data_IF_409821209370
#
_entry.id   IF_409821209370
#
_cell.length_a   1.000
_cell.length_b   1.000
_cell.length_c   1.000
_cell.angle_alpha   90.00
_cell.angle_beta   90.00
_cell.angle_gamma   90.00
#
_symmetry.space_group_name_H-M   'P 1'
#
loop_
_entity.id
_entity.type
_entity.pdbx_description
1 polymer ?
#
# COMPACT_ATOMS: atom_id res chain seq x y z
N UNK A 1 7.40 50.50 -9.51
CA UNK A 1 6.45 50.50 -9.33
C UNK A 1 6.09 48.47 -9.45
N UNK A 2 6.12 48.32 -7.94
CA UNK A 2 6.34 46.66 -8.54
C UNK A 2 5.08 45.85 -8.68
N UNK A 3 5.12 45.84 -10.07
CA UNK A 3 3.32 44.87 -10.49
C UNK A 3 3.68 43.52 -9.95
N UNK A 4 3.23 42.64 -8.80
CA UNK A 4 3.33 41.16 -8.00
C UNK A 4 2.04 41.48 -9.10
N UNK A 5 2.04 40.35 -10.57
CA UNK A 5 0.67 39.46 -10.74
C UNK A 5 0.24 38.63 -9.20
N UNK A 6 -0.88 39.11 -8.78
CA UNK A 6 -1.99 38.18 -8.09
C UNK A 6 -1.94 37.33 -8.93
N UNK A 7 -0.88 35.86 -8.72
CA UNK A 7 -1.28 34.70 -9.37
C UNK A 7 -2.52 33.92 -8.81
N UNK A 8 -3.70 33.63 -9.79
CA UNK A 8 -4.72 33.41 -9.28
C UNK A 8 -5.00 32.08 -8.09
N UNK A 9 -5.92 31.94 -7.29
CA UNK A 9 -5.98 30.65 -6.74
C UNK A 9 -5.60 29.85 -7.30
N UNK A 10 -6.55 29.11 -8.31
CA UNK A 10 -6.17 28.09 -9.01
C UNK A 10 -4.87 27.83 -9.35
N UNK A 11 -4.19 28.99 -9.62
CA UNK A 11 -2.56 28.73 -10.24
C UNK A 11 -1.64 28.33 -8.60
N UNK A 12 -1.62 28.70 -7.89
CA UNK A 12 -1.28 28.39 -6.11
C UNK A 12 -1.47 26.82 -5.87
N UNK A 13 -3.04 26.51 -6.14
CA UNK A 13 -3.62 25.24 -6.22
C UNK A 13 -2.39 24.27 -7.01
N UNK A 14 -2.25 24.56 -8.26
CA UNK A 14 -1.42 23.83 -8.90
C UNK A 14 0.11 23.57 -8.65
N UNK A 15 0.55 24.67 -7.88
CA UNK A 15 2.01 24.99 -7.85
C UNK A 15 2.45 24.17 -6.01
N UNK A 16 1.39 24.03 -5.36
CA UNK A 16 1.14 23.46 -3.91
C UNK A 16 1.86 21.80 -4.50
N UNK A 17 3.04 21.40 -3.10
CA UNK A 17 3.05 20.24 -3.20
C UNK A 17 2.48 18.89 -3.33
N UNK A 18 1.10 19.36 -2.97
CA UNK A 18 0.28 18.14 -2.52
C UNK A 18 -0.32 17.60 -4.10
N UNK A 19 -0.88 18.76 -4.79
CA UNK A 19 -1.11 18.40 -6.39
C UNK A 19 0.24 17.87 -7.23
N UNK A 20 1.22 18.68 -6.89
CA UNK A 20 2.70 17.81 -7.67
C UNK A 20 2.58 16.59 -7.00
N UNK A 21 2.42 15.85 -5.92
CA UNK A 21 2.64 14.88 -5.43
C UNK A 21 1.42 14.14 -6.12
N UNK A 22 0.04 14.51 -6.16
CA UNK A 22 -0.85 13.44 -6.89
C UNK A 22 -0.99 13.94 -8.81
N UNK A 23 -0.57 14.81 -9.23
CA UNK A 23 -0.36 14.97 -10.28
C UNK A 23 1.16 15.05 -10.99
N UNK A 24 2.31 14.19 -10.66
CA UNK A 24 3.19 14.13 -11.13
C UNK A 24 3.46 14.49 -13.10
N UNK A 25 2.59 13.86 -13.96
CA UNK A 25 2.83 14.14 -15.05
C UNK A 25 2.64 15.78 -15.44
N UNK A 26 1.97 16.75 -14.44
CA UNK A 26 1.32 18.13 -14.48
C UNK A 26 -0.24 18.08 -15.34
N UNK A 27 -0.08 19.61 -15.67
CA UNK A 27 -1.46 19.15 -16.69
C UNK A 27 -1.04 18.65 -17.91
N UNK A 28 -1.47 17.96 -18.79
CA UNK A 28 -1.26 17.52 -20.09
C UNK A 28 -2.05 18.72 -21.36
N UNK A 29 -0.95 19.21 -21.74
CA UNK A 29 -1.50 19.51 -22.97
C UNK A 29 -1.52 19.07 -24.44
N UNK A 30 -0.71 17.89 -24.60
CA UNK A 30 -0.75 16.84 -25.79
C UNK A 30 -1.72 16.13 -25.64
N UNK A 31 -1.97 15.12 -26.55
CA UNK A 31 -2.80 14.33 -26.79
C UNK A 31 -2.53 13.14 -26.07
N UNK A 32 -0.43 13.08 -26.35
CA UNK A 32 0.01 11.92 -25.71
C UNK A 32 0.35 11.68 -24.48
N UNK A 33 0.22 13.51 -23.67
CA UNK A 33 0.18 14.05 -22.13
C UNK A 33 -0.63 13.02 -21.49
N UNK A 34 -2.15 13.52 -22.47
CA UNK A 34 -3.37 13.24 -22.42
C UNK A 34 -3.77 11.48 -21.51
N UNK A 35 -3.06 10.89 -22.93
CA UNK A 35 -3.12 9.52 -22.59
C UNK A 35 -2.31 8.66 -21.21
N UNK A 36 -1.05 9.43 -21.09
CA UNK A 36 0.00 9.28 -19.97
C UNK A 36 -0.74 9.84 -18.41
N UNK A 37 -1.59 10.59 -18.73
CA UNK A 37 -2.01 11.22 -17.55
C UNK A 37 -3.27 10.40 -17.12
N UNK A 38 -3.98 9.85 -17.85
CA UNK A 38 -4.86 8.59 -17.94
C UNK A 38 -4.58 7.42 -17.25
N UNK A 39 -3.38 7.05 -17.72
CA UNK A 39 -2.72 6.05 -17.24
C UNK A 39 -1.86 6.20 -16.29
N UNK A 40 -1.71 7.41 -15.70
CA UNK A 40 -0.68 7.68 -14.51
C UNK A 40 -1.95 8.37 -13.18
N UNK A 41 -3.03 8.45 -13.46
CA UNK A 41 -4.07 8.74 -12.40
C UNK A 41 -3.81 8.29 -10.87
N UNK A 42 -4.87 7.88 -9.86
CA UNK A 42 -4.78 7.79 -8.56
C UNK A 42 -4.78 6.29 -8.37
N UNK A 43 -5.45 5.32 -9.13
CA UNK A 43 -5.44 4.15 -9.20
C UNK A 43 -3.96 3.48 -9.78
N UNK A 44 -3.07 4.36 -10.80
CA UNK A 44 -1.90 3.96 -11.20
C UNK A 44 -1.05 4.33 -11.00
N UNK A 45 -1.27 5.20 -10.09
CA UNK A 45 0.14 6.08 -8.49
C UNK A 45 0.28 4.82 -7.91
N UNK A 46 -0.68 4.18 -7.75
CA UNK A 46 0.08 2.30 -6.39
C UNK A 46 0.77 1.43 -7.41
N UNK A 47 0.67 1.52 -8.84
CA UNK A 47 1.56 0.98 -9.58
C UNK A 47 1.90 1.65 -11.09
N UNK A 48 2.97 2.54 -10.73
CA UNK A 48 3.40 2.76 -11.79
C UNK A 48 3.89 2.10 -12.74
N UNK A 49 3.21 2.88 -14.30
CA UNK A 49 3.36 1.93 -15.50
C UNK A 49 4.94 1.73 -16.04
N UNK A 50 5.79 2.68 -15.20
CA UNK A 50 7.34 2.32 -15.78
C UNK A 50 8.21 2.47 -14.62
N UNK A 51 8.55 1.37 -14.60
CA UNK A 51 9.32 1.50 -13.32
C UNK A 51 11.00 1.18 -13.73
N UNK A 52 12.04 2.12 -13.04
CA UNK A 52 13.25 1.54 -13.06
C UNK A 52 13.68 0.11 -13.23
N UNK A 53 14.49 0.06 -13.82
CA UNK A 53 14.82 -1.54 -14.21
C UNK A 53 15.68 -2.25 -12.68
N UNK A 54 16.39 -1.27 -11.51
CA UNK A 54 16.82 -1.50 -10.71
C UNK A 54 15.64 -1.38 -9.70
N UNK A 55 14.57 -0.80 -9.92
CA UNK A 55 13.95 -0.87 -8.92
C UNK A 55 13.23 -1.89 -8.83
N UNK A 56 13.24 -3.01 -10.17
CA UNK A 56 12.74 -4.21 -9.89
C UNK A 56 13.38 -4.90 -9.61
N UNK A 57 14.86 -5.10 -9.41
CA UNK A 57 15.03 -5.95 -8.84
C UNK A 57 15.16 -6.66 -7.50
N UNK A 58 14.84 -7.90 -7.58
CA UNK A 58 14.56 -8.57 -6.10
C UNK A 58 15.92 -8.40 -5.21
N UNK A 59 17.35 -8.57 -5.11
CA UNK A 59 18.40 -8.40 -4.71
C UNK A 59 18.27 -6.63 -3.95
N UNK A 60 17.63 -5.49 -4.76
CA UNK A 60 17.74 -3.88 -4.76
C UNK A 60 16.38 -4.11 -3.62
N UNK A 61 15.43 -4.65 -3.83
CA UNK A 61 13.81 -4.70 -3.19
C UNK A 61 13.78 -5.97 -2.18
N UNK A 62 14.11 -7.03 -2.26
CA UNK A 62 14.14 -7.71 -1.36
C UNK A 62 12.41 -8.28 -1.44
N UNK A 63 11.69 -7.94 -2.42
CA UNK A 63 10.38 -8.00 -2.82
C UNK A 63 9.51 -7.72 -1.46
N UNK A 64 9.91 -6.87 -0.30
CA UNK A 64 9.03 -6.62 1.16
C UNK A 64 7.58 -6.34 0.18
N UNK A 65 7.99 -5.07 0.06
CA UNK A 65 6.43 -4.43 -0.45
C UNK A 65 5.31 -5.31 -0.63
N UNK A 66 6.01 -6.49 -1.74
CA UNK A 66 5.13 -7.28 -2.77
C UNK A 66 4.90 -8.13 -1.31
N UNK A 67 6.03 -8.90 -0.56
CA UNK A 67 5.23 -10.00 0.53
C UNK A 67 4.25 -9.36 1.30
N UNK A 68 4.54 -7.77 2.16
CA UNK A 68 3.47 -7.71 2.72
C UNK A 68 1.95 -7.55 2.16
N UNK A 69 2.01 -7.10 0.65
CA UNK A 69 1.09 -7.39 -0.06
C UNK A 69 -0.03 -8.40 -0.26
N UNK A 70 1.03 -9.12 -0.23
CA UNK A 70 0.64 -10.57 -0.60
C UNK A 70 -0.21 -11.43 0.93
N UNK A 71 0.78 -10.75 2.04
CA UNK A 71 0.58 -11.49 3.09
C UNK A 71 -0.96 -10.67 3.92
N UNK A 72 -0.79 -9.41 3.17
CA UNK A 72 -2.49 -8.60 3.76
C UNK A 72 -3.63 -9.60 2.92
N UNK A 73 -3.31 -10.31 1.62
CA UNK A 73 -4.42 -10.90 0.83
C UNK A 73 -4.75 -12.00 1.82
N UNK A 74 -3.73 -13.02 2.25
CA UNK A 74 -3.91 -14.41 2.58
C UNK A 74 -4.17 -13.76 4.18
N UNK A 75 -4.32 -12.91 4.82
CA UNK A 75 -4.52 -12.63 5.94
C UNK A 75 -6.20 -12.34 5.82
N UNK A 76 -6.45 -11.08 5.12
CA UNK A 76 -7.89 -10.70 4.78
C UNK A 76 -8.75 -12.23 4.25
N UNK A 77 -8.36 -12.56 3.50
CA UNK A 77 -9.13 -14.31 3.20
C UNK A 77 -9.33 -15.02 4.35
N UNK A 78 -8.21 -15.30 4.82
CA UNK A 78 -8.23 -16.26 5.78
C UNK A 78 -8.75 -16.24 7.66
N UNK A 79 -8.82 -14.38 7.79
CA UNK A 79 -9.92 -13.64 8.54
C UNK A 79 -10.98 -13.61 8.64
N UNK A 80 -11.61 -13.38 7.06
CA UNK A 80 -13.04 -13.26 7.26
C UNK A 80 -13.46 -15.01 6.58
N UNK A 81 -12.48 -16.24 6.81
CA UNK A 81 -13.19 -17.53 6.67
C UNK A 81 -13.12 -17.50 8.45
N UNK A 82 -12.53 -17.43 9.21
CA UNK A 82 -12.35 -17.37 10.66
C UNK A 82 -13.65 -16.59 11.52
N UNK A 83 -13.82 -15.60 10.56
CA UNK A 83 -15.04 -14.76 11.45
C UNK A 83 -15.89 -15.40 11.38
N UNK A 84 -16.90 -16.31 10.36
CA UNK A 84 -17.81 -17.09 10.38
C UNK A 84 -17.70 -17.98 11.95
N UNK A 85 -16.62 -18.67 11.79
CA UNK A 85 -16.61 -19.87 13.29
C UNK A 85 -16.58 -19.39 14.35
N UNK A 86 -15.55 -18.20 14.51
CA UNK A 86 -15.14 -17.25 15.77
C UNK A 86 -16.33 -16.35 16.43
N UNK A 87 -16.94 -16.46 17.37
CA UNK A 87 -17.70 -15.78 18.64
C UNK A 87 -16.84 -14.68 19.53
N UNK A 88 -16.58 -13.33 19.15
CA UNK A 88 -15.11 -13.03 20.11
C UNK A 88 -16.08 -12.16 21.76
N UNK A 89 -16.71 -13.08 22.21
CA UNK A 89 -17.17 -12.96 23.56
C UNK A 89 -16.74 -13.73 24.61
N UNK A 90 -17.14 -13.21 25.78
CA UNK A 90 -15.99 -13.62 26.83
C UNK A 90 -16.55 -15.23 27.09
N UNK A 91 -17.85 -15.28 26.93
CA UNK A 91 -18.76 -17.13 26.89
C UNK A 91 -18.38 -17.88 25.84
N UNK A 92 -17.29 -17.96 24.54
CA UNK A 92 -17.68 -18.55 23.55
C UNK A 92 -16.28 -18.46 23.11
N UNK A 93 -15.53 -17.29 23.57
CA UNK A 93 -14.24 -17.08 22.42
C UNK A 93 -13.05 -18.49 22.88
N UNK A 94 -13.34 -19.16 24.37
CA UNK A 94 -12.28 -19.62 24.29
C UNK A 94 -12.10 -20.94 23.88
N UNK A 95 -13.73 -22.01 23.75
CA UNK A 95 -14.40 -22.95 23.08
C UNK A 95 -14.32 -23.12 21.40
N UNK A 96 -14.77 -21.84 21.12
CA UNK A 96 -14.55 -21.66 19.58
C UNK A 96 -12.73 -21.50 19.46
N UNK A 97 -12.43 -21.06 19.95
CA UNK A 97 -10.68 -21.89 19.61
C UNK A 97 -10.12 -22.75 19.38
N UNK A 98 -10.91 -23.84 20.64
CA UNK A 98 -10.21 -25.23 20.95
C UNK A 98 -10.93 -25.55 19.59
N UNK A 99 -12.45 -25.50 19.51
CA UNK A 99 -13.37 -26.16 18.37
C UNK A 99 -12.54 -25.66 16.90
N UNK A 100 -12.05 -24.62 16.59
CA UNK A 100 -11.16 -24.30 15.38
C UNK A 100 -9.77 -25.13 15.32
N UNK A 101 -9.36 -25.04 16.21
CA UNK A 101 -7.50 -25.86 16.47
C UNK A 101 -8.26 -27.67 16.24
N UNK A 102 -9.27 -27.95 16.63
CA UNK A 102 -9.49 -29.71 16.25
C UNK A 102 -9.79 -29.83 14.86
N UNK A 103 -10.71 -28.87 14.13
CA UNK A 103 -11.48 -28.88 12.69
C UNK A 103 -10.32 -28.71 11.61
N UNK A 104 -9.88 -29.86 10.94
CA UNK A 104 -9.19 -29.57 9.65
C UNK A 104 -10.62 -29.10 8.51
N UNK A 105 -10.38 -28.39 7.87
CA UNK A 105 -9.12 -27.22 7.74
C UNK A 105 -9.28 -26.13 8.66
N UNK A 106 -9.81 -25.74 9.45
CA UNK A 106 -10.23 -24.50 10.12
C UNK A 106 -9.00 -24.56 10.92
N UNK A 107 -8.08 -25.35 11.24
CA UNK A 107 -6.93 -25.49 12.22
C UNK A 107 -5.93 -25.03 11.21
N UNK A 108 -5.71 -25.26 10.31
CA UNK A 108 -4.33 -25.20 9.28
C UNK A 108 -5.12 -23.29 8.61
N UNK A 109 -6.23 -22.91 8.48
CA UNK A 109 -6.52 -21.81 8.85
C UNK A 109 -6.38 -20.59 9.82
N UNK A 110 -6.47 -21.60 10.56
CA UNK A 110 -6.13 -20.57 11.98
C UNK A 110 -4.82 -20.32 12.07
N UNK A 111 -3.60 -21.50 12.29
CA UNK A 111 -2.59 -21.34 12.04
C UNK A 111 -1.87 -20.32 10.95
N UNK A 112 -2.29 -20.57 9.50
CA UNK A 112 -1.73 -19.46 8.36
C UNK A 112 -2.63 -18.17 8.84
N UNK A 113 -3.37 -18.03 9.64
CA UNK A 113 -3.71 -16.32 9.64
C UNK A 113 -2.92 -15.88 10.66
N UNK A 114 -2.40 -17.06 12.32
CA UNK A 114 -1.71 -16.47 13.07
C UNK A 114 -0.27 -15.95 12.77
N UNK A 115 0.70 -17.33 12.28
CA UNK A 115 1.88 -16.92 11.53
C UNK A 115 1.76 -15.93 10.53
N UNK A 116 0.95 -15.93 9.58
CA UNK A 116 0.91 -14.67 8.83
C UNK A 116 0.68 -13.35 9.50
N UNK A 117 0.13 -13.37 10.39
CA UNK A 117 0.21 -12.22 11.27
C UNK A 117 1.48 -11.69 11.87
N UNK A 118 2.12 -12.44 12.38
CA UNK A 118 3.70 -12.26 12.63
C UNK A 118 4.69 -11.89 11.94
N UNK A 119 4.32 -12.46 9.94
CA UNK A 119 5.20 -12.25 9.76
C UNK A 119 5.03 -11.07 8.66
N UNK A 120 3.59 -10.67 8.82
CA UNK A 120 3.25 -9.40 7.82
C UNK A 120 3.86 -8.12 9.02
N UNK A 121 3.66 -8.24 10.34
CA UNK A 121 4.47 -7.31 11.15
C UNK A 121 5.76 -6.92 10.68
N UNK A 122 6.29 -8.18 10.92
CA UNK A 122 8.07 -8.12 10.59
C UNK A 122 8.11 -7.45 9.01
N UNK A 123 7.68 -8.11 8.00
CA UNK A 123 7.69 -7.37 6.37
C UNK A 123 7.35 -5.82 6.29
N UNK A 124 6.61 -5.54 7.00
CA UNK A 124 5.96 -4.29 7.42
C UNK A 124 6.98 -3.59 7.91
N UNK A 125 7.55 -3.96 8.86
CA UNK A 125 8.32 -3.10 9.46
C UNK A 125 9.60 -2.94 8.90
N UNK A 126 10.26 -3.82 8.34
CA UNK A 126 11.68 -4.51 7.18
C UNK A 126 11.44 -3.36 6.25
N UNK A 127 10.19 -3.53 5.42
CA UNK A 127 9.87 -2.72 4.86
C UNK A 127 9.71 -1.05 4.75
N UNK A 128 9.42 -0.67 5.51
CA UNK A 128 9.38 0.62 6.50
C UNK A 128 10.53 1.37 7.10
N UNK A 129 11.55 0.46 7.52
CA UNK A 129 13.05 0.56 7.32
C UNK A 129 13.60 1.06 6.10
N UNK A 130 13.47 0.30 5.07
CA UNK A 130 14.29 0.32 4.28
C UNK A 130 13.81 1.69 3.19
N UNK A 131 12.17 2.14 3.41
CA UNK A 131 11.47 3.39 2.98
C UNK A 131 12.38 4.23 3.46
N UNK A 132 12.53 4.44 4.39
CA UNK A 132 13.35 5.30 5.69
C UNK A 132 15.05 5.29 4.93
N UNK A 133 15.53 4.21 4.62
CA UNK A 133 17.00 4.07 4.65
C UNK A 133 17.10 4.69 3.34
N UNK A 134 16.40 4.34 2.29
CA UNK A 134 16.30 4.99 1.30
C UNK A 134 16.26 6.31 0.17
N UNK A 135 15.42 7.50 1.60
CA UNK A 135 14.38 7.91 1.56
C UNK A 135 13.73 8.17 0.40
N UNK A 136 12.76 6.85 0.48
CA UNK A 136 12.07 7.11 -0.83
C UNK A 136 10.63 7.67 -0.30
N UNK A 137 10.38 8.37 0.49
CA UNK A 137 9.67 8.99 1.40
C UNK A 137 10.06 10.70 0.89
N UNK A 138 10.75 10.93 0.51
CA UNK A 138 11.28 12.57 -0.02
C UNK A 138 10.42 13.11 -1.42
N UNK A 139 10.13 14.01 -1.34
CA UNK A 139 9.68 14.40 -2.83
C UNK A 139 9.89 14.06 -3.81
N UNK A 140 9.32 13.73 -4.88
CA UNK A 140 7.65 13.92 -4.68
C UNK A 140 7.21 12.72 -4.24
N UNK A 141 7.58 11.96 -3.47
CA UNK A 141 6.83 10.87 -3.32
C UNK A 141 6.28 10.87 -1.70
N UNK A 142 5.96 12.39 -1.19
CA UNK A 142 5.86 12.37 0.23
C UNK A 142 4.70 11.85 0.93
N UNK A 143 3.30 11.63 -0.23
CA UNK A 143 2.58 11.42 -0.15
C UNK A 143 1.77 10.00 -0.76
N UNK A 144 2.65 9.29 -0.83
CA UNK A 144 2.82 7.70 -1.26
C UNK A 144 2.72 6.70 0.11
#
# INVERSE_FOLDING_TARGET
MNNKEKKSLFSRLGDSQVWKSIIRSGVPRTRRQRMYAVLGNVFLHLHPARLPRHAVKIGYTWCMGGLSFFLFVVLTITGIMLMFYYRPTVEYAFTDIIDLAEQVPLGITRELHRWGGHAMVLTVWLHMLRVFMTGSYKPPREFN
#
